data_IF_724760045290
#
_entry.id   IF_724760045290
#
_cell.length_a   1.000
_cell.length_b   1.000
_cell.length_c   1.000
_cell.angle_alpha   90.00
_cell.angle_beta   90.00
_cell.angle_gamma   90.00
#
_symmetry.space_group_name_H-M   'P 1'
#
loop_
_entity.id
_entity.type
_entity.pdbx_description
1 polymer ?
#
# COMPACT_ATOMS: atom_id res chain seq x y z
N UNK A 1 -4.35 -30.90 1.01
CA UNK A 1 -4.96 -30.84 2.15
C UNK A 1 -4.62 -29.61 2.86
N UNK A 2 -4.82 -28.60 2.36
CA UNK A 2 -5.23 -27.18 2.93
C UNK A 2 -6.47 -26.77 2.02
N UNK A 3 -7.62 -26.70 2.86
CA UNK A 3 -8.99 -25.95 2.78
C UNK A 3 -9.67 -25.38 4.04
N UNK A 4 -9.44 -23.98 3.94
CA UNK A 4 -10.19 -23.02 4.78
C UNK A 4 -9.84 -22.40 6.27
N UNK A 5 -9.65 -21.18 5.63
CA UNK A 5 -9.83 -20.24 6.67
C UNK A 5 -9.88 -18.81 6.07
N UNK A 6 -11.40 -18.60 5.84
CA UNK A 6 -12.19 -18.15 6.07
C UNK A 6 -12.03 -16.50 6.34
N UNK A 7 -12.83 -16.28 5.42
CA UNK A 7 -13.71 -14.72 5.23
C UNK A 7 -12.57 -13.77 5.09
N UNK A 8 -11.86 -13.62 4.27
CA UNK A 8 -10.86 -12.30 3.97
C UNK A 8 -11.31 -10.75 3.21
N UNK A 9 -12.58 -10.80 3.68
CA UNK A 9 -12.92 -9.76 3.39
C UNK A 9 -14.22 -9.08 4.36
N UNK A 10 -14.01 -9.33 5.21
CA UNK A 10 -14.50 -8.50 6.93
C UNK A 10 -14.20 -6.99 6.97
N UNK A 11 -15.24 -6.15 6.12
CA UNK A 11 -14.71 -4.34 6.00
C UNK A 11 -14.46 -4.25 7.00
N UNK A 12 -14.45 -4.36 8.70
CA UNK A 12 -13.12 -3.78 9.53
C UNK A 12 -11.75 -4.09 9.52
N UNK A 13 -10.94 -5.16 9.11
CA UNK A 13 -9.81 -5.30 8.75
C UNK A 13 -8.81 -4.06 7.81
N UNK A 14 -8.87 -3.36 7.96
CA UNK A 14 -8.27 -1.88 7.61
C UNK A 14 -7.02 -2.20 7.34
N UNK A 15 -6.44 -2.60 8.61
CA UNK A 15 -4.73 -2.56 8.69
C UNK A 15 -3.97 -4.00 8.28
N UNK A 16 -3.04 -4.22 7.32
CA UNK A 16 -2.54 -5.47 7.68
C UNK A 16 -1.37 -5.01 8.45
N UNK A 17 -0.68 -6.42 9.21
CA UNK A 17 0.39 -6.55 9.49
C UNK A 17 1.00 -7.87 9.06
N UNK A 18 2.22 -7.03 8.46
CA UNK A 18 3.49 -8.11 7.68
C UNK A 18 4.28 -8.82 8.56
N UNK A 19 4.47 -10.43 9.10
CA UNK A 19 4.82 -10.74 9.77
C UNK A 19 6.01 -11.66 9.58
N UNK A 20 7.76 -11.75 9.97
CA UNK A 20 8.05 -12.67 9.72
C UNK A 20 9.10 -13.08 10.39
N UNK A 21 9.67 -14.33 10.47
CA UNK A 21 10.40 -14.86 11.52
C UNK A 21 9.90 -16.34 12.20
N UNK A 22 11.16 -16.85 12.79
CA UNK A 22 10.52 -18.39 13.47
C UNK A 22 9.17 -18.15 14.45
N UNK A 23 8.69 -17.05 15.03
CA UNK A 23 8.17 -16.74 16.14
C UNK A 23 6.67 -16.11 15.25
N UNK A 24 6.75 -15.99 14.11
CA UNK A 24 5.52 -15.09 13.50
C UNK A 24 4.24 -15.73 13.75
N UNK A 25 4.42 -17.20 13.77
CA UNK A 25 3.17 -17.98 14.54
C UNK A 25 2.73 -17.36 15.82
N UNK A 26 3.07 -16.95 16.56
CA UNK A 26 2.71 -16.35 17.89
C UNK A 26 1.77 -15.15 17.20
N UNK A 27 1.95 -14.57 16.26
CA UNK A 27 1.03 -12.99 16.17
C UNK A 27 -0.16 -13.72 15.11
N UNK A 28 -0.03 -14.58 14.71
CA UNK A 28 -1.22 -15.00 13.94
C UNK A 28 -2.82 -15.31 14.66
N UNK A 29 -3.15 -16.07 16.01
CA UNK A 29 -4.11 -15.70 16.78
C UNK A 29 -4.90 -14.81 17.26
N UNK A 30 -4.33 -13.15 16.53
CA UNK A 30 -4.50 -11.70 16.46
C UNK A 30 -5.10 -11.49 14.92
N UNK A 31 -4.77 -12.50 13.80
CA UNK A 31 -5.42 -12.41 12.56
C UNK A 31 -7.12 -12.67 12.95
N UNK A 32 -8.04 -11.49 12.36
CA UNK A 32 -9.19 -11.07 12.37
C UNK A 32 -9.86 -10.65 13.67
N UNK A 33 -9.27 -9.89 14.40
CA UNK A 33 -9.28 -9.61 15.71
C UNK A 33 -9.43 -7.65 15.21
N UNK A 34 -9.74 -7.17 14.16
CA UNK A 34 -9.40 -5.86 13.81
C UNK A 34 -8.35 -5.97 13.01
N UNK A 35 -7.34 -6.87 13.08
CA UNK A 35 -6.20 -6.79 12.36
C UNK A 35 -5.94 -7.72 11.54
N UNK A 36 -5.40 -7.60 10.23
CA UNK A 36 -5.37 -8.75 9.49
C UNK A 36 -3.64 -8.96 9.61
N UNK A 37 -3.41 -10.06 10.35
CA UNK A 37 -1.95 -10.72 9.95
C UNK A 37 -1.71 -11.53 8.91
N UNK A 38 -0.08 -10.82 8.36
CA UNK A 38 0.29 -11.93 6.69
C UNK A 38 1.68 -12.27 7.37
N UNK A 39 1.52 -13.93 7.53
CA UNK A 39 2.86 -14.47 7.60
C UNK A 39 3.76 -14.51 6.30
N UNK A 40 5.06 -13.87 6.31
CA UNK A 40 5.63 -14.02 5.12
C UNK A 40 7.06 -14.73 4.94
N UNK A 41 6.59 -15.80 5.85
CA UNK A 41 7.57 -16.84 5.91
C UNK A 41 8.63 -16.90 7.11
N UNK A 42 9.51 -17.76 6.98
CA UNK A 42 10.23 -18.09 8.75
C UNK A 42 11.70 -17.10 8.42
N UNK A 43 11.84 -16.24 7.48
CA UNK A 43 13.44 -15.37 7.32
C UNK A 43 12.88 -14.07 7.52
N UNK A 44 14.05 -13.76 8.90
CA UNK A 44 13.66 -12.31 9.67
C UNK A 44 13.79 -11.58 8.67
N UNK A 45 13.10 -10.22 8.67
CA UNK A 45 13.51 -8.92 7.27
C UNK A 45 12.70 -8.92 6.66
N UNK A 46 11.73 -9.87 5.79
CA UNK A 46 11.11 -10.16 4.59
C UNK A 46 9.76 -8.93 5.02
N UNK A 47 9.48 -9.11 6.05
CA UNK A 47 8.15 -8.00 6.50
C UNK A 47 8.95 -6.56 6.57
N UNK A 48 9.65 -6.41 7.18
CA UNK A 48 10.83 -4.93 6.78
C UNK A 48 10.97 -4.57 5.37
N UNK A 49 11.39 -5.69 4.51
CA UNK A 49 11.76 -5.30 3.24
C UNK A 49 10.25 -5.07 2.56
N UNK A 50 9.17 -5.88 2.42
CA UNK A 50 8.05 -5.40 1.92
C UNK A 50 7.37 -3.85 2.42
N UNK A 51 7.74 -3.52 3.50
CA UNK A 51 7.13 -2.47 4.63
C UNK A 51 8.02 -1.05 3.46
N UNK A 52 9.31 -1.48 3.54
CA UNK A 52 10.07 -0.38 2.88
C UNK A 52 9.29 -0.22 1.56
N UNK A 53 9.68 -1.34 0.72
CA UNK A 53 9.33 -0.54 -0.50
C UNK A 53 7.99 -0.19 -0.39
N UNK A 54 7.14 -0.83 -0.18
CA UNK A 54 5.25 -0.02 -0.22
C UNK A 54 6.02 1.33 0.09
N UNK A 55 6.86 1.84 1.13
CA UNK A 55 6.86 3.11 1.32
C UNK A 55 7.50 3.71 0.82
N UNK A 56 9.11 3.10 -0.36
CA UNK A 56 9.29 3.51 -1.51
C UNK A 56 8.41 3.91 -2.56
N UNK A 57 7.93 3.25 -2.63
CA UNK A 57 6.42 3.45 -3.63
C UNK A 57 5.93 4.52 -3.27
N UNK A 58 5.14 4.80 -2.04
CA UNK A 58 4.17 5.47 -1.69
C UNK A 58 5.13 7.36 -1.77
N UNK A 59 6.01 7.67 -1.19
CA UNK A 59 7.01 8.50 -1.11
C UNK A 59 7.52 8.67 -2.52
N UNK A 60 8.12 7.78 -3.36
CA UNK A 60 8.79 8.66 -4.43
C UNK A 60 7.36 8.47 -5.64
N UNK A 61 6.11 8.22 -5.85
CA UNK A 61 5.42 8.45 -6.57
C UNK A 61 4.87 10.06 -6.05
N UNK A 62 4.71 10.34 -4.61
CA UNK A 62 4.16 11.52 -4.53
C UNK A 62 5.20 12.59 -4.79
N UNK A 63 6.15 12.12 -4.44
CA UNK A 63 7.46 12.72 -4.96
C UNK A 63 7.48 13.63 -6.48
N UNK A 64 7.50 12.66 -7.15
CA UNK A 64 7.65 12.67 -8.77
C UNK A 64 6.07 13.79 -9.43
N UNK A 65 5.22 13.15 -8.37
CA UNK A 65 3.81 13.66 -8.83
C UNK A 65 4.21 15.14 -8.45
N UNK A 66 4.69 15.65 -7.10
CA UNK A 66 4.40 17.22 -6.92
C UNK A 66 5.65 17.71 -7.66
N UNK A 67 6.93 17.33 -8.13
CA UNK A 67 7.98 17.78 -9.26
C UNK A 67 7.03 18.09 -10.07
N UNK A 68 6.35 16.90 -11.00
CA UNK A 68 5.67 17.28 -12.49
C UNK A 68 4.59 18.37 -12.51
N UNK A 69 4.01 18.81 -11.06
CA UNK A 69 2.90 19.82 -10.74
C UNK A 69 3.84 21.01 -10.74
N UNK A 70 5.14 20.98 -10.15
CA UNK A 70 5.67 22.30 -9.92
C UNK A 70 6.36 22.74 -11.17
N UNK A 71 6.71 21.70 -12.11
CA UNK A 71 7.32 22.01 -12.98
C UNK A 71 6.12 22.81 -14.28
N UNK A 72 5.37 22.06 -14.51
CA UNK A 72 3.77 22.67 -14.71
C UNK A 72 3.56 24.10 -14.44
N UNK A 73 3.45 24.10 -13.33
CA UNK A 73 3.18 25.62 -12.64
C UNK A 73 4.55 26.46 -13.34
N UNK A 74 5.48 26.37 -13.39
CA UNK A 74 6.90 26.68 -13.70
C UNK A 74 6.70 27.43 -15.02
N UNK A 75 5.78 26.48 -15.93
CA UNK A 75 6.18 26.79 -17.37
C UNK A 75 4.72 27.24 -17.89
N UNK A 76 3.67 27.33 -16.87
CA UNK A 76 2.63 28.25 -16.64
C UNK A 76 1.57 27.39 -17.79
N UNK A 77 1.71 26.00 -17.17
CA UNK A 77 0.73 24.88 -18.05
C UNK A 77 0.16 24.21 -17.31
N UNK A 78 -0.77 24.28 -15.92
CA UNK A 78 -1.43 24.11 -15.06
C UNK A 78 -2.80 24.00 -15.51
N UNK A 79 -3.10 25.17 -15.90
CA UNK A 79 -4.85 25.09 -16.17
C UNK A 79 -5.01 24.01 -17.67
N UNK A 80 -4.07 23.81 -18.76
CA UNK A 80 -4.02 22.98 -19.82
C UNK A 80 -3.60 21.16 -18.92
N UNK A 81 -2.80 21.39 -18.24
CA UNK A 81 -2.81 20.14 -17.50
C UNK A 81 -4.18 19.98 -16.49
N UNK A 82 -4.73 19.98 -16.35
CA UNK A 82 -5.89 20.21 -15.33
C UNK A 82 -6.58 19.40 -16.03
N UNK A 83 -6.69 20.02 -17.17
CA UNK A 83 -7.95 19.66 -18.34
C UNK A 83 -8.10 17.95 -19.15
N UNK A 84 -6.82 18.42 -18.85
CA UNK A 84 -6.06 16.96 -19.69
C UNK A 84 -6.17 15.39 -18.56
N UNK A 85 -5.75 15.75 -17.02
CA UNK A 85 -6.48 15.27 -15.77
C UNK A 85 -7.99 14.85 -15.98
N UNK A 86 -8.80 16.06 -15.77
CA UNK A 86 -10.28 15.57 -15.99
C UNK A 86 -10.88 14.58 -16.94
N UNK A 87 -10.00 15.05 -18.21
CA UNK A 87 -10.34 14.06 -19.46
C UNK A 87 -9.69 12.23 -19.04
N UNK A 88 -8.97 12.31 -18.85
CA UNK A 88 -8.65 10.70 -18.05
C UNK A 88 -9.52 10.28 -16.89
N UNK A 89 -9.90 8.85 -17.65
CA UNK A 89 -10.70 8.46 -16.74
C UNK A 89 -9.97 7.86 -15.55
N UNK A 90 -10.44 8.63 -14.23
CA UNK A 90 -10.38 8.66 -13.02
C UNK A 90 -9.61 10.08 -12.55
N UNK A 91 -9.42 11.23 -13.19
CA UNK A 91 -8.72 12.28 -12.91
C UNK A 91 -9.74 13.44 -12.15
N UNK A 92 -11.12 13.51 -11.97
CA UNK A 92 -12.06 13.73 -12.00
C UNK A 92 -13.04 13.59 -10.95
N UNK A 93 -12.36 13.43 -9.73
CA UNK A 93 -13.17 12.69 -8.64
C UNK A 93 -13.59 14.08 -7.39
#
# INVERSE_FOLDING_TARGET
>A
MVRSSADRRDPVCRRAFYVSGIHAQAMLPLDGKGIAVKSLGETTGRASGIKMCYAALTKGTSTLQVALLTVAESLGLSDELREEFCLQPGGCA
#
